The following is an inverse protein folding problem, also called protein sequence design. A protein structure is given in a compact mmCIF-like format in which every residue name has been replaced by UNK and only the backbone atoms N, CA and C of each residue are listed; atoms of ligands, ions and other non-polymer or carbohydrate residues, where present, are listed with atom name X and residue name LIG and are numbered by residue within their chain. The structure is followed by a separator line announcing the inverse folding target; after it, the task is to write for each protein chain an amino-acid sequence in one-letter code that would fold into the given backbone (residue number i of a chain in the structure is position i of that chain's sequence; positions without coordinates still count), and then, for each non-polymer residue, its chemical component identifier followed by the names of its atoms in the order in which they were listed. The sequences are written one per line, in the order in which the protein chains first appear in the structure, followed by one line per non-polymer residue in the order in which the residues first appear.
data_IF_031086073585
#
_entry.id   IF_031086073585
#
_cell.length_a   1.000
_cell.length_b   1.000
_cell.length_c   1.000
_cell.angle_alpha   90.00
_cell.angle_beta   90.00
_cell.angle_gamma   90.00
#
_symmetry.space_group_name_H-M   'P 1'
#
loop_
_entity.id
_entity.type
_entity.pdbx_description
1 polymer ?
#
# COMPACT_ATOMS: atom_id res chain seq x y z
N UNK A 1 27.82 -3.88 26.73
CA UNK A 1 26.21 -3.53 27.39
C UNK A 1 25.95 -2.24 26.66
N UNK A 2 25.25 -3.08 25.26
CA UNK A 2 24.63 -1.56 24.39
C UNK A 2 23.03 -1.88 24.79
N UNK A 3 22.33 -0.80 24.94
CA UNK A 3 21.14 -0.53 25.42
C UNK A 3 19.97 -1.17 24.59
N UNK A 4 18.85 -2.20 25.07
CA UNK A 4 17.95 -2.39 24.26
C UNK A 4 16.70 -1.63 24.75
N UNK A 5 16.69 -0.10 24.21
CA UNK A 5 15.19 0.62 24.87
C UNK A 5 15.03 1.58 23.38
N UNK A 6 15.34 1.09 22.14
CA UNK A 6 14.94 2.03 20.62
C UNK A 6 13.77 1.50 19.62
N UNK A 7 13.42 0.25 20.05
CA UNK A 7 12.51 -0.76 19.09
C UNK A 7 11.14 -0.79 19.26
N UNK A 8 10.17 0.13 20.56
CA UNK A 8 9.64 0.80 20.77
C UNK A 8 8.51 1.77 20.56
N UNK A 9 9.71 2.63 19.92
CA UNK A 9 9.29 4.27 19.74
C UNK A 9 8.24 4.48 18.55
N UNK A 10 8.69 3.41 17.74
CA UNK A 10 8.04 3.97 16.19
C UNK A 10 6.68 3.54 15.91
N UNK A 11 5.81 2.48 16.91
CA UNK A 11 4.52 2.32 16.43
C UNK A 11 3.77 3.12 16.80
N UNK A 12 3.71 4.49 17.88
CA UNK A 12 2.81 5.17 18.69
C UNK A 12 3.27 6.57 18.06
N UNK A 13 3.97 6.74 16.71
CA UNK A 13 4.26 8.17 16.40
C UNK A 13 3.15 8.21 14.58
N UNK A 14 2.27 7.52 14.20
CA UNK A 14 1.48 8.11 13.78
C UNK A 14 0.81 8.66 13.84
N UNK A 15 0.09 8.89 15.26
CA UNK A 15 -0.63 10.08 15.77
C UNK A 15 0.41 11.89 15.62
N UNK A 16 1.70 11.42 15.10
CA UNK A 16 2.43 13.21 15.34
C UNK A 16 2.19 13.81 13.66
N UNK A 17 1.53 13.34 12.89
CA UNK A 17 0.96 13.73 11.50
C UNK A 17 -0.25 14.99 12.25
N UNK A 18 0.14 16.02 11.96
CA UNK A 18 -0.24 17.52 12.25
C UNK A 18 -1.99 17.62 11.05
N UNK A 19 -2.35 16.45 10.94
CA UNK A 19 -3.47 16.62 10.14
C UNK A 19 -4.44 16.58 11.41
N UNK A 20 -5.73 17.34 11.57
CA UNK A 20 -6.55 17.43 12.38
C UNK A 20 -7.57 15.84 11.52
N UNK A 21 -7.87 15.56 12.58
CA UNK A 21 -8.79 14.48 11.94
C UNK A 21 -9.91 14.40 12.56
N UNK A 22 -10.81 15.04 11.90
CA UNK A 22 -12.17 15.16 12.44
C UNK A 22 -12.93 13.97 12.55
N UNK A 23 -13.90 13.38 13.20
CA UNK A 23 -14.89 12.84 13.28
C UNK A 23 -14.56 11.79 12.32
N UNK A 24 -15.70 10.69 12.12
CA UNK A 24 -15.59 9.55 11.35
C UNK A 24 -16.16 10.11 9.77
N UNK A 25 -14.75 9.55 9.31
CA UNK A 25 -15.18 9.33 7.77
C UNK A 25 -15.20 8.43 7.27
N UNK A 26 -15.75 8.24 6.07
CA UNK A 26 -15.62 7.24 4.94
C UNK A 26 -15.57 7.70 3.41
N UNK A 27 -14.86 7.00 2.73
CA UNK A 27 -15.14 7.21 1.27
C UNK A 27 -15.25 6.27 1.06
N UNK A 28 -15.45 6.59 -0.58
CA UNK A 28 -15.25 4.68 -2.04
C UNK A 28 -13.87 4.90 -2.05
N UNK A 29 -13.50 3.79 -2.27
CA UNK A 29 -11.99 3.37 -2.74
C UNK A 29 -11.90 3.07 -3.98
N UNK A 30 -11.03 3.86 -4.88
CA UNK A 30 -11.08 2.86 -6.73
C UNK A 30 -10.24 2.17 -7.00
N UNK A 31 -9.80 1.46 -5.76
CA UNK A 31 -9.26 0.42 -5.42
C UNK A 31 -10.09 -1.02 -6.01
N UNK A 32 -8.94 -1.77 -6.51
CA UNK A 32 -10.22 -2.85 -7.41
C UNK A 32 -9.70 -4.63 -6.46
N UNK A 33 -10.28 -5.29 -6.50
CA UNK A 33 -10.58 -6.68 -6.23
C UNK A 33 -10.59 -7.93 -7.28
N UNK A 34 -9.60 -8.80 -6.80
CA UNK A 34 -9.28 -9.84 -7.71
C UNK A 34 -9.97 -11.05 -6.75
N UNK A 35 -10.70 -12.20 -7.37
CA UNK A 35 -10.89 -12.95 -6.47
C UNK A 35 -10.30 -14.34 -7.46
N UNK A 36 -10.01 -15.29 -6.45
CA UNK A 36 -9.40 -16.53 -6.85
C UNK A 36 -10.57 -17.34 -6.21
N UNK A 37 -10.63 -18.48 -6.94
CA UNK A 37 -11.23 -19.51 -6.29
C UNK A 37 -11.07 -20.82 -6.93
N UNK A 38 -11.56 -22.10 -6.59
CA UNK A 38 -11.09 -23.18 -6.66
C UNK A 38 -10.32 -23.85 -6.03
N UNK A 39 -9.80 -25.56 -5.89
CA UNK A 39 -9.28 -26.13 -5.03
C UNK A 39 -7.66 -25.88 -5.11
N UNK A 40 -6.95 -25.22 -6.85
CA UNK A 40 -5.90 -25.08 -6.39
C UNK A 40 -5.01 -23.70 -6.40
N UNK A 41 -5.88 -22.83 -5.96
CA UNK A 41 -5.96 -21.02 -5.46
C UNK A 41 -4.89 -21.02 -4.52
N UNK A 42 -4.73 -21.77 -4.19
CA UNK A 42 -3.60 -21.39 -2.50
C UNK A 42 -2.02 -21.96 -3.39
N UNK A 43 -2.20 -22.95 -3.66
CA UNK A 43 -0.92 -23.50 -4.18
C UNK A 43 -0.66 -22.73 -5.51
N UNK A 44 -1.58 -22.38 -6.19
CA UNK A 44 -0.83 -21.50 -7.65
C UNK A 44 -0.98 -20.11 -7.23
N UNK A 45 -1.70 -19.22 -5.95
CA UNK A 45 -1.10 -18.31 -5.73
C UNK A 45 0.56 -18.34 -4.93
N UNK A 46 0.88 -19.26 -4.13
CA UNK A 46 1.89 -19.49 -3.70
C UNK A 46 3.03 -19.35 -4.63
N UNK A 47 3.04 -19.87 -6.20
CA UNK A 47 3.67 -19.61 -7.16
C UNK A 47 4.34 -18.36 -7.94
N UNK A 48 2.84 -17.68 -7.55
CA UNK A 48 3.07 -16.19 -8.62
C UNK A 48 3.38 -15.10 -7.73
N UNK A 49 3.42 -15.18 -6.31
CA UNK A 49 3.30 -13.48 -5.78
C UNK A 49 4.53 -14.06 -4.39
N UNK A 50 4.94 -12.52 -4.05
CA UNK A 50 6.29 -12.80 -3.23
C UNK A 50 5.81 -12.89 -1.94
N UNK A 51 4.91 -13.14 -1.10
CA UNK A 51 4.60 -13.55 0.52
C UNK A 51 4.52 -15.07 0.54
N UNK A 52 4.17 -15.28 1.21
CA UNK A 52 3.92 -16.98 1.71
C UNK A 52 2.47 -16.82 2.14
N UNK A 53 1.71 -18.01 0.82
CA UNK A 53 0.45 -17.38 0.90
C UNK A 53 -0.15 -18.89 2.07
N UNK A 54 1.14 -19.63 2.85
CA UNK A 54 0.78 -20.30 4.28
C UNK A 54 0.23 -19.74 5.48
N UNK A 55 0.63 -18.32 5.15
CA UNK A 55 0.20 -17.31 6.55
C UNK A 55 -1.30 -16.58 6.36
N UNK A 56 -1.99 -16.81 5.20
CA UNK A 56 -3.19 -16.39 4.80
C UNK A 56 -4.07 -17.16 5.81
N UNK A 57 -3.98 -16.46 6.69
CA UNK A 57 -5.28 -16.87 7.36
C UNK A 57 -6.45 -16.50 7.32
N UNK A 58 -7.68 -16.48 8.18
CA UNK A 58 -9.10 -16.05 7.93
C UNK A 58 -9.14 -14.41 8.65
N UNK A 59 -8.36 -14.41 9.41
CA UNK A 59 -8.24 -13.20 10.21
C UNK A 59 -6.54 -12.15 9.99
N UNK A 60 -6.08 -12.64 8.99
CA UNK A 60 -5.08 -11.83 8.44
C UNK A 60 -5.22 -11.09 7.07
N UNK A 61 -4.39 -10.07 6.93
CA UNK A 61 -4.08 -9.54 5.57
C UNK A 61 -2.84 -9.58 5.45
N UNK A 62 -2.27 -9.49 4.19
CA UNK A 62 -0.82 -10.36 3.52
C UNK A 62 -0.75 -9.18 2.71
N UNK A 63 0.19 -8.48 2.53
CA UNK A 63 0.92 -7.98 1.77
C UNK A 63 1.76 -9.01 0.61
N UNK A 64 1.68 -8.10 -0.56
CA UNK A 64 2.32 -9.11 -1.80
C UNK A 64 2.52 -8.34 -2.68
N UNK A 65 3.96 -9.10 -2.97
CA UNK A 65 4.15 -8.40 -4.89
C UNK A 65 4.05 -9.69 -5.82
N UNK A 66 3.22 -9.06 -6.88
CA UNK A 66 3.31 -9.89 -8.15
C UNK A 66 4.33 -9.91 -9.50
N UNK A 67 5.09 -10.23 -9.25
CA UNK A 67 6.59 -10.06 -10.34
C UNK A 67 5.91 -10.75 -11.90
N UNK A 68 7.09 -10.01 -12.79
CA UNK A 68 7.44 -11.03 -14.04
C UNK A 68 8.62 -11.32 -13.81
N UNK A 69 9.19 -12.26 -14.90
CA UNK A 69 10.05 -13.18 -14.41
C UNK A 69 11.78 -12.28 -13.78
N UNK A 70 11.30 -11.53 -14.38
CA UNK A 70 12.60 -10.25 -13.92
C UNK A 70 12.57 -9.76 -12.62
N UNK A 71 11.92 -10.18 -12.04
CA UNK A 71 11.71 -9.65 -10.71
C UNK A 71 10.66 -8.07 -11.08
N UNK A 72 10.43 -7.85 -11.63
CA UNK A 72 9.81 -6.46 -11.60
C UNK A 72 8.27 -6.51 -11.10
N UNK A 73 7.63 -5.44 -10.12
CA UNK A 73 6.68 -5.55 -10.15
C UNK A 73 5.36 -5.13 -11.15
N UNK A 74 4.36 -6.02 -11.07
CA UNK A 74 3.15 -6.01 -12.08
C UNK A 74 2.18 -5.24 -11.80
N UNK A 75 2.13 -6.24 -10.30
CA UNK A 75 1.15 -5.23 -9.55
C UNK A 75 1.73 -5.23 -7.43
N UNK A 76 0.80 -4.40 -6.79
CA UNK A 76 1.01 -4.97 -5.60
C UNK A 76 -0.40 -5.17 -4.69
N UNK A 77 -0.62 -6.29 -4.17
CA UNK A 77 -1.95 -6.55 -3.72
C UNK A 77 -1.61 -6.68 -2.10
N UNK A 78 -3.15 -6.37 -1.55
CA UNK A 78 -3.39 -6.97 -0.47
C UNK A 78 -4.23 -8.13 0.31
N UNK A 79 -3.85 -9.03 0.17
CA UNK A 79 -4.41 -10.71 0.51
C UNK A 79 -5.30 -10.73 1.55
N UNK A 80 -6.81 -11.48 1.18
CA UNK A 80 -6.93 -11.61 2.54
C UNK A 80 -7.97 -12.87 2.36
N UNK A 81 -8.87 -13.37 3.46
CA UNK A 81 -9.67 -14.65 3.12
C UNK A 81 -10.80 -14.24 2.77
N UNK A 82 -11.96 -14.46 2.27
CA UNK A 82 -13.58 -14.21 2.52
C UNK A 82 -14.28 -15.16 1.92
N UNK A 83 -15.27 -15.78 2.37
CA UNK A 83 -16.38 -16.69 1.91
C UNK A 83 -15.71 -17.80 1.36
N UNK A 84 -14.20 -18.14 2.36
CA UNK A 84 -13.53 -19.47 1.10
C UNK A 84 -12.67 -19.04 0.35
N UNK A 85 -12.67 -17.87 -0.07
CA UNK A 85 -11.82 -17.34 -1.71
C UNK A 85 -10.92 -16.38 -0.62
N UNK A 86 -10.07 -16.62 -1.63
CA UNK A 86 -9.53 -15.55 -1.67
C UNK A 86 -8.98 -14.21 -2.69
N UNK A 87 -9.04 -13.33 -1.78
CA UNK A 87 -9.40 -11.69 -2.52
C UNK A 87 -7.98 -10.93 -2.50
N UNK A 88 -8.24 -10.37 -3.57
CA UNK A 88 -6.64 -9.40 -3.54
C UNK A 88 -7.31 -8.20 -3.84
N UNK A 89 -6.69 -6.93 -2.66
CA UNK A 89 -6.59 -5.38 -3.23
C UNK A 89 -5.43 -4.82 -3.91
N UNK A 90 -5.87 -4.61 -4.82
CA UNK A 90 -4.77 -3.97 -6.04
C UNK A 90 -5.05 -2.68 -6.18
N UNK A 91 -4.42 -1.51 -7.20
CA UNK A 91 -4.87 -0.47 -7.37
C UNK A 91 -6.04 -0.96 -8.96
N UNK A 92 -6.57 0.64 -9.43
CA UNK A 92 -7.18 0.52 -10.48
C UNK A 92 -6.19 0.80 -11.84
N UNK A 93 -4.89 1.33 -11.12
CA UNK A 93 -3.79 1.17 -12.15
C UNK A 93 -3.29 -0.52 -12.60
N UNK A 94 -3.12 -1.08 -11.75
CA UNK A 94 -2.58 -2.27 -11.67
C UNK A 94 -3.35 -3.60 -12.05
N UNK A 95 -4.51 -3.35 -12.05
CA UNK A 95 -5.91 -4.56 -11.95
C UNK A 95 -5.85 -5.20 -13.18
N UNK A 96 -5.84 -4.33 -14.35
CA UNK A 96 -5.46 -5.23 -15.64
C UNK A 96 -4.82 -5.86 -16.15
N UNK A 97 -3.50 -5.34 -15.66
CA UNK A 97 -1.77 -6.08 -15.78
C UNK A 97 -1.74 -7.30 -14.99
N UNK A 98 -2.29 -6.90 -13.51
CA UNK A 98 -2.51 -8.22 -12.51
C UNK A 98 -3.04 -9.19 -13.16
N UNK A 99 -4.44 -8.96 -13.56
CA UNK A 99 -5.43 -10.50 -13.96
C UNK A 99 -4.88 -11.05 -15.24
N UNK A 100 -4.13 -10.41 -16.48
CA UNK A 100 -3.91 -10.60 -17.42
C UNK A 100 -2.53 -11.60 -16.94
N UNK A 101 -1.27 -11.18 -16.43
CA UNK A 101 -0.60 -12.21 -15.88
C UNK A 101 -0.80 -13.31 -14.89
N UNK A 102 -1.70 -13.03 -13.80
CA UNK A 102 -2.40 -14.46 -13.50
C UNK A 102 -2.80 -14.94 -14.11
N UNK A 103 -4.10 -14.93 -15.48
CA UNK A 103 -4.34 -16.04 -15.85
C UNK A 103 -3.43 -16.33 -17.11
N UNK A 104 -2.52 -15.79 -17.20
CA UNK A 104 -1.29 -16.56 -18.68
C UNK A 104 -0.98 -17.78 -17.63
N UNK A 105 -0.58 -17.70 -16.46
CA UNK A 105 -0.22 -18.82 -15.51
C UNK A 105 -1.23 -19.94 -14.73
N UNK A 106 -2.53 -19.88 -15.26
CA UNK A 106 -3.27 -20.61 -14.55
C UNK A 106 -3.95 -21.66 -15.67
N UNK A 107 -3.19 -21.67 -16.93
CA UNK A 107 -3.77 -22.70 -17.70
C UNK A 107 -3.48 -23.99 -16.83
N UNK A 108 -2.99 -24.95 -16.36
CA UNK A 108 -2.74 -25.34 -15.69
C UNK A 108 -3.13 -25.99 -14.35
N UNK A 109 -4.05 -25.19 -13.60
CA UNK A 109 -4.50 -24.93 -12.45
C UNK A 109 -5.74 -24.60 -12.40
N UNK A 110 -6.49 -25.45 -11.32
CA UNK A 110 -7.73 -25.67 -10.98
C UNK A 110 -8.21 -24.16 -10.18
N UNK A 111 -7.96 -23.07 -10.64
CA UNK A 111 -8.52 -21.86 -10.23
C UNK A 111 -8.92 -20.84 -11.63
N UNK A 112 -10.36 -20.16 -10.21
CA UNK A 112 -10.61 -18.84 -11.47
C UNK A 112 -10.06 -18.09 -11.03
N UNK A 113 -9.46 -16.63 -11.76
CA UNK A 113 -9.53 -15.50 -11.54
C UNK A 113 -9.98 -14.47 -12.28
N UNK A 114 -10.72 -13.61 -11.21
CA UNK A 114 -11.64 -12.52 -11.93
C UNK A 114 -11.53 -11.46 -10.97
N UNK A 115 -11.87 -10.29 -11.82
CA UNK A 115 -12.18 -9.00 -10.83
C UNK A 115 -13.85 -9.25 -10.35
N UNK A 116 -13.72 -9.41 -8.95
CA UNK A 116 -14.74 -8.85 -8.77
C UNK A 116 -15.62 -7.55 -8.68
N UNK A 117 -16.90 -7.32 -9.00
CA UNK A 117 -17.56 -6.51 -9.03
C UNK A 117 -18.75 -6.25 -8.04
N UNK A 118 -19.04 -7.62 -7.40
CA UNK A 118 -19.79 -7.95 -6.41
C UNK A 118 -20.16 -6.94 -5.34
N UNK A 119 -18.58 -6.55 -4.82
CA UNK A 119 -18.25 -5.58 -3.31
C UNK A 119 -18.01 -4.43 -3.95
N UNK A 120 -17.91 -3.82 -2.95
CA UNK A 120 -17.18 -2.25 -3.15
C UNK A 120 -16.39 -2.02 -1.78
N UNK A 121 -15.08 -1.50 -2.42
CA UNK A 121 -14.21 -1.06 -1.04
C UNK A 121 -14.12 0.49 -0.55
N UNK A 122 -14.53 0.55 0.58
CA UNK A 122 -14.66 1.92 1.60
C UNK A 122 -13.63 1.62 2.70
N UNK A 123 -13.10 2.87 2.63
CA UNK A 123 -12.01 3.75 3.02
C UNK A 123 -12.86 4.55 4.73
N UNK A 124 -12.76 3.66 5.93
CA UNK A 124 -13.49 4.32 7.22
C UNK A 124 -11.86 4.92 7.73
N UNK A 125 -12.08 5.89 8.24
CA UNK A 125 -11.07 6.50 8.78
C UNK A 125 -11.19 7.79 9.74
N UNK A 126 -11.13 8.21 10.51
CA UNK A 126 -10.94 9.05 11.73
C UNK A 126 -10.11 8.59 13.35
N UNK A 127 -10.17 9.95 14.42
CA UNK A 127 -9.75 9.79 15.30
C UNK A 127 -10.33 8.39 16.54
N UNK A 128 -11.38 8.72 16.39
CA UNK A 128 -12.15 7.33 17.66
C UNK A 128 -13.17 6.84 16.15
N UNK A 129 -13.09 5.41 16.18
CA UNK A 129 -14.02 4.46 15.19
C UNK A 129 -14.72 3.78 15.99
N UNK A 130 -15.07 4.17 17.57
CA UNK A 130 -16.11 2.91 18.30
C UNK A 130 -17.10 3.00 18.25
N UNK A 131 -17.56 4.34 17.98
CA UNK A 131 -19.33 4.51 18.03
C UNK A 131 -19.30 3.97 16.71
N UNK A 132 -19.08 3.88 15.39
CA UNK A 132 -19.24 3.13 14.22
C UNK A 132 -18.81 1.65 14.35
N UNK A 133 -17.51 1.68 14.40
CA UNK A 133 -17.42 -0.23 15.11
C UNK A 133 -18.48 -0.72 15.77
N UNK A 134 -18.95 -0.15 16.89
CA UNK A 134 -20.04 -0.82 17.69
C UNK A 134 -21.66 -0.83 16.56
N UNK A 135 -21.86 0.15 15.99
CA UNK A 135 -22.96 0.39 15.15
C UNK A 135 -23.23 -0.81 14.40
N UNK A 136 -21.91 -1.03 13.76
CA UNK A 136 -21.64 -1.87 12.33
C UNK A 136 -21.61 -3.72 13.22
N UNK A 137 -21.47 -3.67 14.69
CA UNK A 137 -21.27 -5.00 15.29
C UNK A 137 -19.65 -5.59 15.37
N UNK A 138 -19.01 -4.99 14.75
CA UNK A 138 -17.75 -5.15 14.69
C UNK A 138 -16.56 -5.01 15.95
N UNK A 139 -16.31 -6.33 16.36
CA UNK A 139 -14.91 -6.21 17.43
C UNK A 139 -13.61 -6.50 16.07
N UNK A 140 -12.68 -5.33 16.54
CA UNK A 140 -11.37 -5.11 16.21
C UNK A 140 -10.56 -6.12 16.85
N UNK A 141 -9.82 -6.72 15.62
CA UNK A 141 -8.78 -7.47 16.52
C UNK A 141 -7.63 -6.36 17.03
N UNK A 142 -6.46 -6.79 17.60
CA UNK A 142 -5.42 -5.93 18.43
C UNK A 142 -4.86 -5.55 17.25
N UNK A 143 -4.22 -6.79 16.70
CA UNK A 143 -3.41 -6.86 15.76
C UNK A 143 -3.52 -5.73 14.78
N UNK A 144 -2.26 -5.00 13.94
CA UNK A 144 -2.56 -4.21 12.73
C UNK A 144 -2.28 -5.41 11.43
N UNK A 145 -3.14 -5.27 9.87
CA UNK A 145 -2.63 -5.61 8.81
C UNK A 145 -4.17 -7.19 9.55
N UNK A 146 -4.79 -7.35 9.93
CA UNK A 146 -5.85 -8.07 10.71
C UNK A 146 -6.96 -7.77 9.67
N UNK A 147 -8.11 -9.01 9.69
CA UNK A 147 -9.59 -8.98 8.94
C UNK A 147 -10.34 -9.44 9.89
N UNK A 148 -11.62 -8.99 9.97
CA UNK A 148 -12.94 -9.75 10.93
C UNK A 148 -13.93 -9.77 9.84
N UNK A 149 -14.74 -11.12 9.80
CA UNK A 149 -16.00 -11.35 9.23
C UNK A 149 -17.19 -10.44 9.97
N UNK A 150 -18.01 -9.89 9.27
CA UNK A 150 -18.84 -9.14 10.38
C UNK A 150 -20.71 -8.94 9.52
N UNK A 151 -21.24 -8.33 9.53
CA UNK A 151 -22.63 -9.03 8.66
C UNK A 151 -23.02 -8.25 7.52
N UNK A 152 -22.01 -7.84 6.74
CA UNK A 152 -22.44 -6.67 5.45
C UNK A 152 -21.12 -7.27 4.79
N UNK A 153 -19.95 -8.21 5.68
CA UNK A 153 -18.87 -8.09 4.09
C UNK A 153 -17.41 -8.84 5.25
N UNK A 154 -17.04 -8.06 5.04
CA UNK A 154 -15.19 -8.10 5.65
C UNK A 154 -14.56 -6.61 6.35
N UNK A 155 -14.16 -6.45 7.36
CA UNK A 155 -13.59 -5.21 7.75
C UNK A 155 -12.04 -5.49 7.76
N UNK A 156 -10.96 -5.01 7.42
CA UNK A 156 -9.38 -4.94 6.85
C UNK A 156 -9.24 -3.49 7.93
N UNK A 157 -8.36 -3.88 9.04
CA UNK A 157 -8.03 -3.54 10.04
C UNK A 157 -6.46 -2.67 9.43
N UNK A 158 -6.01 -1.58 8.96
CA UNK A 158 -4.62 -1.34 8.31
C UNK A 158 -3.92 -0.83 9.64
N UNK A 159 -4.52 -0.19 10.59
CA UNK A 159 -4.03 0.89 11.60
C UNK A 159 -5.13 1.21 12.63
N UNK A 160 -4.95 1.74 13.98
CA UNK A 160 -6.13 2.35 14.88
C UNK A 160 -6.73 3.25 14.35
N UNK A 161 -6.32 4.00 13.39
CA UNK A 161 -7.24 5.02 12.99
C UNK A 161 -8.30 4.63 11.10
N UNK A 162 -7.68 3.63 10.52
CA UNK A 162 -7.86 3.29 9.20
C UNK A 162 -8.35 1.67 9.34
N UNK A 163 -9.09 1.72 8.35
CA UNK A 163 -9.87 0.30 8.26
C UNK A 163 -10.32 0.44 6.66
N UNK A 164 -10.58 -0.60 6.06
CA UNK A 164 -10.99 -1.01 4.79
C UNK A 164 -12.18 -2.07 4.47
N UNK A 165 -13.78 -1.66 4.57
CA UNK A 165 -14.73 -1.99 4.49
C UNK A 165 -14.79 -2.39 2.85
N UNK A 166 -14.91 -3.99 3.21
CA UNK A 166 -14.97 -5.43 1.08
C UNK A 166 -16.65 -5.83 1.87
N UNK A 167 -17.24 -5.07 0.95
CA UNK A 167 -18.85 -4.97 1.67
C UNK A 167 -19.29 -5.31 0.33
N UNK A 168 -20.52 -6.01 0.25
CA UNK A 168 -21.96 -6.08 -1.08
C UNK A 168 -22.27 -4.41 -1.45
N UNK A 169 -22.20 -4.22 -2.73
CA UNK A 169 -22.02 -3.13 -3.45
C UNK A 169 -23.77 -2.60 -2.91
N UNK A 170 -24.75 -3.27 -2.77
CA UNK A 170 -26.09 -3.00 -2.20
C UNK A 170 -26.36 -2.61 -0.27
N UNK A 171 -25.19 -3.14 0.17
CA UNK A 171 -24.99 -2.47 1.27
C UNK A 171 -25.09 -1.26 1.91
N UNK A 172 -25.83 -0.28 2.65
CA UNK A 172 -25.57 0.52 3.06
C UNK A 172 -25.12 0.99 4.69
N UNK A 173 -24.56 2.05 3.99
CA UNK A 173 -23.30 2.29 5.35
C UNK A 173 -24.29 3.21 6.77
N UNK A 174 -23.72 2.95 7.79
CA UNK A 174 -24.63 3.81 9.17
C UNK A 174 -24.66 5.16 9.26
N UNK A 175 -25.94 5.84 9.22
CA UNK A 175 -25.87 7.07 8.74
C UNK A 175 -25.01 8.23 9.91
N UNK A 176 -24.14 7.75 10.86
CA UNK A 176 -23.18 8.29 11.61
C UNK A 176 -22.07 8.54 10.73
N UNK A 177 -21.83 7.79 9.56
CA UNK A 177 -20.58 8.11 9.12
C UNK A 177 -21.18 9.20 7.87
N UNK A 178 -19.54 9.96 8.44
CA UNK A 178 -19.59 11.22 6.58
C UNK A 178 -19.05 10.48 5.75
N UNK A 179 -20.05 10.50 4.74
CA UNK A 179 -19.48 10.26 3.13
C UNK A 179 -18.48 11.24 2.46
N UNK A 180 -17.23 10.75 2.19
CA UNK A 180 -16.84 12.49 1.26
C UNK A 180 -17.21 11.56 -0.02
N UNK A 181 -16.99 12.64 -0.69
CA UNK A 181 -17.11 12.37 -2.30
C UNK A 181 -15.48 12.15 -2.82
N UNK A 182 -14.91 12.56 -2.35
CA UNK A 182 -13.09 12.49 -2.73
C UNK A 182 -12.56 11.17 -1.48
N UNK A 183 -11.85 10.42 -2.10
CA UNK A 183 -10.82 9.89 -1.65
C UNK A 183 -9.39 10.17 -1.14
N UNK A 184 -9.42 11.68 -1.03
CA UNK A 184 -7.59 12.53 -1.62
C UNK A 184 -6.90 12.19 0.04
N UNK A 185 -7.98 12.66 0.57
CA UNK A 185 -7.88 12.35 1.98
C UNK A 185 -7.61 10.95 2.69
N UNK A 186 -7.91 10.10 2.20
CA UNK A 186 -7.89 8.40 2.68
C UNK A 186 -6.50 8.32 1.52
N UNK A 187 -6.14 8.82 0.57
CA UNK A 187 -5.09 8.92 -0.34
C UNK A 187 -3.56 9.16 0.07
N UNK A 188 -3.59 10.44 1.15
CA UNK A 188 -3.10 11.29 1.71
C UNK A 188 -2.52 10.51 3.31
N UNK A 189 -3.56 9.65 3.68
CA UNK A 189 -3.13 8.93 4.80
C UNK A 189 -2.27 7.85 4.57
N UNK A 190 -3.29 7.13 3.09
CA UNK A 190 -1.89 6.09 2.57
C UNK A 190 -0.48 6.08 2.23
N UNK A 191 -0.34 7.25 1.47
CA UNK A 191 1.27 8.03 1.64
C UNK A 191 1.58 8.10 2.90
N UNK A 192 1.34 9.01 3.80
CA UNK A 192 1.79 8.78 4.96
C UNK A 192 2.28 7.42 5.53
N UNK A 193 1.48 6.81 5.58
CA UNK A 193 1.51 5.26 6.37
C UNK A 193 2.93 4.60 5.03
N UNK A 194 3.39 4.99 3.97
CA UNK A 194 4.58 4.12 3.62
C UNK A 194 3.34 3.53 2.64
N UNK A 195 2.27 3.45 2.54
CA UNK A 195 1.48 2.10 1.49
C UNK A 195 2.03 2.40 -0.14
N UNK A 196 2.56 1.00 -0.41
CA UNK A 196 2.92 1.39 -2.04
C UNK A 196 2.18 1.09 -2.98
N UNK A 197 1.80 1.98 -3.98
CA UNK A 197 0.64 1.62 -4.96
C UNK A 197 1.70 2.00 -6.27
N UNK A 198 1.25 1.26 -7.65
CA UNK A 198 2.57 1.27 -9.04
C UNK A 198 0.91 2.55 -9.53
N UNK A 199 1.49 3.59 -10.27
CA UNK A 199 0.69 4.21 -11.15
C UNK A 199 1.22 3.27 -12.45
N UNK A 200 0.44 4.20 -13.74
CA UNK A 200 0.81 3.54 -14.98
C UNK A 200 2.21 3.24 -15.28
N UNK A 201 3.08 4.43 -14.95
CA UNK A 201 3.90 4.19 -15.50
C UNK A 201 5.20 3.41 -14.46
N UNK A 202 4.76 3.29 -13.70
CA UNK A 202 5.62 2.36 -12.88
C UNK A 202 5.55 1.10 -12.61
N UNK A 203 4.43 0.45 -13.27
CA UNK A 203 4.21 -0.98 -13.21
C UNK A 203 5.57 -1.65 -14.66
N UNK A 204 6.12 -3.03 -14.34
CA UNK A 204 7.51 -3.58 -14.96
C UNK A 204 8.81 -2.67 -14.71
N UNK A 205 8.34 -1.88 -13.64
CA UNK A 205 9.81 -0.69 -13.41
C UNK A 205 10.59 -0.82 -12.11
N UNK A 206 9.95 -1.53 -11.66
CA UNK A 206 10.63 -1.58 -10.12
C UNK A 206 10.86 -2.77 -9.89
N UNK A 207 11.34 -3.16 -8.67
CA UNK A 207 11.45 -4.33 -7.81
C UNK A 207 10.74 -4.35 -6.84
N UNK A 208 10.09 -5.69 -5.38
CA UNK A 208 9.63 -5.01 -4.78
C UNK A 208 10.44 -4.42 -3.25
N UNK A 209 11.80 -4.39 -3.48
CA UNK A 209 12.41 -3.52 -2.31
C UNK A 209 12.46 -2.19 -2.80
N UNK A 210 12.53 -1.89 -3.62
CA UNK A 210 12.66 -0.73 -4.36
C UNK A 210 11.29 0.43 -4.20
N UNK A 211 10.55 -0.30 -3.51
CA UNK A 211 8.76 0.58 -2.89
C UNK A 211 8.88 -0.20 -1.25
N UNK A 212 9.76 -0.38 -1.36
CA UNK A 212 10.26 -1.15 0.73
C UNK A 212 9.03 -1.84 0.55
N UNK A 213 8.61 -2.92 0.00
CA UNK A 213 7.27 -4.05 0.45
C UNK A 213 8.14 -5.02 0.85
N UNK A 214 9.60 -5.30 1.16
CA UNK A 214 10.07 -6.24 2.46
C UNK A 214 9.63 -6.00 3.49
N UNK A 215 9.87 -4.01 3.87
CA UNK A 215 9.93 -3.78 5.38
C UNK A 215 8.03 -3.82 5.55
N UNK A 216 7.38 -3.71 5.00
CA UNK A 216 6.16 -4.00 5.28
C UNK A 216 5.42 -5.45 5.12
N UNK A 217 6.43 -6.25 5.52
CA UNK A 217 5.95 -8.04 5.35
C UNK A 217 5.08 -8.01 4.07
N UNK A 218 5.68 -7.72 2.71
CA UNK A 218 5.43 -8.01 1.45
C UNK A 218 5.82 -9.11 0.45
N UNK A 219 7.20 -9.72 1.55
CA UNK A 219 8.31 -10.49 0.75
C UNK A 219 8.41 -11.30 1.53
N UNK A 220 8.35 -13.22 1.63
CA UNK A 220 8.86 -13.45 2.39
C UNK A 220 10.02 -14.52 1.38
N UNK A 221 11.25 -14.27 2.19
CA UNK A 221 12.77 -15.04 1.81
C UNK A 221 13.09 -16.48 2.43
N UNK A 222 12.13 -17.05 2.75
CA UNK A 222 11.89 -18.77 3.65
C UNK A 222 10.63 -19.92 2.65
N UNK A 223 9.93 -18.64 1.76
CA UNK A 223 9.34 -19.72 1.31
C UNK A 223 9.73 -20.06 -0.14
N UNK A 224 9.06 -21.50 -0.21
CA UNK A 224 9.36 -22.01 -1.65
C UNK A 224 9.25 -20.81 -3.19
N UNK A 225 9.97 -21.61 -3.99
CA UNK A 225 9.76 -20.93 -5.91
C UNK A 225 8.48 -20.12 -5.98
N UNK A 226 8.97 -19.26 -6.37
CA UNK A 226 7.74 -17.74 -7.26
C UNK A 226 7.92 -17.34 -8.61
N UNK A 227 7.17 -16.98 -8.71
CA UNK A 227 7.84 -16.11 -10.44
C UNK A 227 8.63 -14.58 -10.16
N UNK A 228 9.51 -14.66 -10.74
CA UNK A 228 10.61 -13.46 -10.20
C UNK A 228 11.95 -13.52 -8.77
N UNK A 229 11.90 -14.51 -8.46
CA UNK A 229 12.47 -14.68 -6.98
C UNK A 229 13.67 -14.44 -7.21
N UNK A 230 14.51 -15.13 -8.43
CA UNK A 230 15.62 -14.68 -8.61
C UNK A 230 16.67 -13.31 -8.16
N UNK A 231 15.59 -12.42 -9.21
CA UNK A 231 16.53 -10.88 -8.93
C UNK A 231 16.06 -10.48 -7.76
N UNK A 232 14.59 -10.82 -7.02
CA UNK A 232 14.49 -10.69 -5.39
C UNK A 232 15.12 -11.02 -4.31
N UNK A 233 15.59 -12.12 -4.54
CA UNK A 233 16.79 -12.74 -3.28
C UNK A 233 18.39 -12.20 -3.48
N UNK A 234 18.41 -12.04 -4.83
CA UNK A 234 20.02 -11.25 -5.30
C UNK A 234 20.13 -10.07 -4.83
N UNK A 235 18.81 -9.18 -5.17
CA UNK A 235 18.77 -7.71 -4.03
C UNK A 235 19.19 -7.75 -2.75
N UNK A 236 18.38 -9.55 -1.77
CA UNK A 236 18.58 -9.01 -0.24
C UNK A 236 20.17 -9.39 -0.16
N UNK A 237 20.40 -11.04 -0.52
CA UNK A 237 21.23 -11.34 -0.34
C UNK A 237 23.21 -10.31 -1.09
N UNK A 238 23.17 -9.82 -1.89
CA UNK A 238 24.21 -9.33 -2.92
C UNK A 238 23.97 -7.59 -2.38
N UNK A 239 23.22 -7.18 -1.84
CA UNK A 239 22.88 -5.36 -1.44
C UNK A 239 23.08 -4.54 -2.69
N UNK A 240 22.21 -5.21 -3.85
CA UNK A 240 22.90 -4.23 -4.69
C UNK A 240 21.15 -3.35 -5.10
N UNK A 241 20.82 -3.44 -3.88
CA UNK A 241 19.49 -2.35 -4.15
C UNK A 241 19.65 -0.51 -3.61
N UNK A 242 19.95 -0.05 -4.98
CA UNK A 242 19.93 1.44 -4.66
C UNK A 242 19.30 2.37 -4.57
N UNK A 243 17.96 1.82 -4.60
CA UNK A 243 16.83 2.51 -4.54
C UNK A 243 16.17 2.18 -3.35
N UNK A 244 15.20 3.52 -2.45
CA UNK A 244 14.14 3.03 -1.65
C UNK A 244 12.55 4.20 -2.41
N UNK A 245 12.07 3.82 -1.78
CA UNK A 245 10.46 4.59 -1.49
C UNK A 245 10.42 5.62 -0.07
N UNK A 246 10.16 6.87 -0.97
CA UNK A 246 10.54 8.07 0.23
C UNK A 246 8.96 8.65 0.06
N UNK A 247 8.69 9.23 1.39
CA UNK A 247 7.14 9.82 1.80
C UNK A 247 7.96 11.62 1.26
N UNK A 248 7.17 12.18 0.62
CA UNK A 248 7.56 13.61 0.54
C UNK A 248 5.82 14.14 0.62
N UNK A 249 6.42 15.44 1.25
CA UNK A 249 5.44 16.46 1.66
C UNK A 249 5.99 17.53 1.39
N UNK A 250 4.99 18.34 0.35
CA UNK A 250 4.80 20.09 0.17
C UNK A 250 4.00 20.89 0.83
N UNK A 251 4.32 22.00 1.41
CA UNK A 251 3.60 23.18 1.31
C UNK A 251 2.86 23.75 0.42
N UNK A 252 2.03 23.45 -0.16
CA UNK A 252 1.10 23.91 -1.82
C UNK A 252 -0.10 24.55 -1.27
N UNK A 253 -0.98 25.27 -2.10
CA UNK A 253 -2.43 25.42 -2.69
C UNK A 253 -2.62 24.56 -3.97
N UNK A 254 -1.70 23.78 -4.37
CA UNK A 254 -2.23 23.08 -5.75
C UNK A 254 -2.08 21.25 -5.40
N UNK A 255 -2.34 20.67 -6.46
CA UNK A 255 -1.83 19.21 -6.68
C UNK A 255 -0.36 19.21 -7.06
N UNK A 256 0.75 18.32 -7.12
CA UNK A 256 1.81 17.96 -8.10
C UNK A 256 1.28 17.59 -8.86
N UNK A 257 2.21 18.60 -10.47
CA UNK A 257 1.89 18.17 -11.73
C UNK A 257 2.72 17.56 -12.34
N UNK A 258 3.97 17.48 -11.46
CA UNK A 258 5.36 16.90 -11.66
C UNK A 258 5.45 15.09 -11.96
N UNK A 259 5.62 14.54 -12.57
CA UNK A 259 5.81 13.31 -12.52
C UNK A 259 7.67 12.50 -12.14
N UNK A 260 8.22 13.25 -11.84
CA UNK A 260 9.48 13.28 -11.47
C UNK A 260 10.09 14.31 -10.68
N UNK A 261 11.09 14.23 -9.29
CA UNK A 261 11.59 14.90 -8.43
C UNK A 261 13.54 14.83 -8.74
N UNK A 262 13.60 16.60 -8.61
CA UNK A 262 15.14 16.97 -8.33
C UNK A 262 15.47 17.33 -7.28
N UNK A 263 16.85 16.58 -7.11
CA UNK A 263 17.35 17.59 -6.00
C UNK A 263 18.86 18.18 -6.05
N UNK A 264 18.92 19.26 -5.23
CA UNK A 264 20.15 20.18 -5.00
C UNK A 264 21.35 19.09 -5.03
N UNK A 265 22.51 19.62 -6.59
CA UNK A 265 23.71 19.54 -5.95
C UNK A 265 24.57 20.31 -6.39
N UNK A 266 25.48 21.18 -5.29
CA UNK A 266 25.80 22.57 -5.23
C UNK A 266 24.90 23.69 -5.92
N UNK A 267 25.05 24.25 -7.23
CA UNK A 267 24.45 25.41 -8.00
C UNK A 267 23.48 24.42 -8.77
N UNK A 268 23.28 23.18 -9.37
CA UNK A 268 22.64 22.19 -9.85
C UNK A 268 21.43 21.46 -9.42
N UNK A 269 20.49 21.29 -10.50
CA UNK A 269 19.71 20.70 -10.05
C UNK A 269 19.39 19.83 -11.06
N UNK A 270 19.28 18.58 -10.41
CA UNK A 270 19.72 17.14 -11.01
C UNK A 270 18.74 16.03 -10.61
N UNK A 271 17.97 15.66 -11.61
CA UNK A 271 16.64 14.29 -11.58
C UNK A 271 16.81 13.30 -10.24
N UNK A 272 16.25 13.17 -9.03
CA UNK A 272 16.67 12.32 -8.09
C UNK A 272 15.65 11.42 -8.17
N UNK A 273 14.41 11.59 -8.77
CA UNK A 273 13.80 9.73 -8.71
C UNK A 273 12.22 10.03 -9.45
N UNK A 274 11.32 9.39 -9.81
CA UNK A 274 10.02 9.46 -10.07
C UNK A 274 8.60 9.08 -8.79
N UNK A 275 7.70 10.14 -9.15
CA UNK A 275 6.22 9.94 -8.75
C UNK A 275 5.62 8.51 -8.41
N UNK A 276 5.31 7.70 -7.90
CA UNK A 276 4.84 6.43 -8.14
C UNK A 276 3.45 7.18 -7.39
N UNK A 277 3.18 8.03 -6.86
CA UNK A 277 1.37 8.07 -6.02
C UNK A 277 2.01 9.46 -5.87
N UNK A 278 0.72 10.74 -5.96
CA UNK A 278 0.45 11.72 -5.17
C UNK A 278 -0.93 11.58 -4.32
N UNK A 279 -0.90 13.16 -3.85
CA UNK A 279 -2.24 13.30 -2.92
C UNK A 279 -2.55 14.35 -2.63
N UNK A 280 -3.49 15.83 -2.75
CA UNK A 280 -3.26 16.93 -2.64
C UNK A 280 -4.52 16.64 -1.43
N UNK A 281 -3.61 17.48 0.40
CA UNK A 281 -5.35 17.73 0.82
C UNK A 281 -5.69 19.53 0.41
N UNK A 282 -6.80 19.76 0.16
CA UNK A 282 -7.05 20.84 0.04
C UNK A 282 -7.12 21.92 1.72
N UNK A 283 -7.65 20.63 2.34
CA UNK A 283 -8.11 21.61 3.85
C UNK A 283 -6.92 22.24 4.08
N UNK A 284 -5.62 21.44 4.71
CA UNK A 284 -4.56 22.03 4.91
C UNK A 284 -3.09 22.62 3.73
N UNK A 285 -3.60 22.69 2.73
CA UNK A 285 -2.82 23.13 1.82
C UNK A 285 -1.43 22.26 1.53
N UNK A 286 -1.85 20.89 1.58
CA UNK A 286 -0.68 20.11 1.47
C UNK A 286 -0.42 19.00 0.48
N UNK A 287 0.94 18.99 -0.04
CA UNK A 287 0.30 17.45 -1.22
C UNK A 287 1.58 17.04 -0.96
N UNK A 288 0.81 15.61 -1.05
CA UNK A 288 1.75 14.31 -0.66
C UNK A 288 2.24 13.69 -1.48
N UNK A 289 3.70 13.01 -1.42
CA UNK A 289 3.92 11.80 -2.54
C UNK A 289 4.61 10.62 -2.03
N UNK A 290 4.53 9.77 -2.80
CA UNK A 290 5.83 8.47 -2.78
C UNK A 290 6.43 8.59 -4.02
N UNK A 291 7.10 8.59 -3.97
CA UNK A 291 8.83 8.35 -4.75
C UNK A 291 9.72 7.80 -4.55
N UNK A 292 10.19 7.17 -5.93
CA UNK A 292 11.42 5.93 -5.79
C UNK A 292 12.85 6.89 -6.24
N UNK A 293 13.82 6.83 -5.07
CA UNK A 293 14.83 7.65 -5.31
C UNK A 293 16.11 7.06 -4.47
N UNK A 294 17.38 7.57 -5.22
CA UNK A 294 18.00 6.91 -4.36
C UNK A 294 18.18 6.27 -2.86
N UNK A 295 18.23 5.69 -1.91
CA UNK A 295 18.51 4.93 -0.78
C UNK A 295 19.56 5.52 0.52
N UNK A 296 20.31 6.31 -0.49
CA UNK A 296 21.22 7.68 0.81
C UNK A 296 20.98 8.80 0.60
N UNK A 297 19.93 9.17 0.63
CA UNK A 297 18.84 10.70 0.38
C UNK A 297 19.15 11.00 2.04
N UNK A 298 19.67 11.79 2.80
CA UNK A 298 19.56 12.54 4.19
C UNK A 298 17.93 13.08 3.94
N UNK A 299 17.53 12.89 4.94
CA UNK A 299 16.43 13.80 5.51
C UNK A 299 16.06 15.75 4.94
N UNK A 300 17.29 15.94 5.08
CA UNK A 300 17.14 17.48 5.07
C UNK A 300 17.94 17.51 3.03
N UNK A 301 17.81 16.92 2.69
CA UNK A 301 18.14 16.77 1.10
C UNK A 301 16.99 18.06 0.27
N UNK A 302 17.59 19.07 -0.24
CA UNK A 302 16.90 19.86 -0.44
C UNK A 302 15.97 19.21 -2.10
N UNK A 303 15.25 19.25 -1.89
CA UNK A 303 14.47 18.27 -3.11
C UNK A 303 13.23 19.33 -3.77
N UNK A 304 12.98 19.58 -4.93
CA UNK A 304 11.78 20.21 -5.79
C UNK A 304 10.93 19.22 -6.73
N UNK A 305 9.98 19.60 -7.18
CA UNK A 305 9.32 18.80 -8.33
C UNK A 305 9.87 19.26 -9.59
N UNK A 306 10.21 18.60 -10.27
CA UNK A 306 10.26 18.63 -12.24
C UNK A 306 9.30 19.30 -13.00
N UNK A 307 8.82 20.55 -12.64
CA UNK A 307 7.61 21.09 -13.41
C UNK A 307 7.79 22.65 -13.65
N UNK A 308 7.52 23.36 -14.59
CA UNK A 308 7.62 25.06 -15.00
C UNK A 308 7.86 25.58 -13.66
N UNK A 309 6.69 25.60 -12.81
CA UNK A 309 6.81 26.04 -11.54
C UNK A 309 6.85 25.46 -10.55
N UNK A 310 8.38 24.69 -10.71
CA UNK A 310 8.88 23.92 -8.78
C UNK A 310 8.56 24.36 -7.92
N UNK A 311 7.73 23.19 -7.18
CA UNK A 311 7.25 23.11 -5.54
C UNK A 311 8.77 22.82 -5.00
N UNK A 312 9.11 22.94 -4.01
CA UNK A 312 9.94 22.91 -2.85
C UNK A 312 9.56 21.96 -1.91
N UNK A 313 9.89 20.42 -1.48
CA UNK A 313 9.42 19.76 -1.09
C UNK A 313 10.23 18.96 -0.19
N UNK A 314 9.81 18.35 0.82
CA UNK A 314 10.23 17.32 2.20
C UNK A 314 10.31 16.57 2.13
N UNK A 315 11.45 15.87 2.74
CA UNK A 315 11.39 14.08 2.81
C UNK A 315 10.82 14.10 4.11
N UNK A 316 9.50 13.21 4.66
CA UNK A 316 9.20 12.75 5.61
C UNK A 316 10.04 11.34 6.26
N UNK A 317 10.13 11.27 7.31
CA UNK A 317 10.25 9.82 7.88
C UNK A 317 9.53 8.66 7.91
N UNK A 318 10.17 7.58 7.30
CA UNK A 318 8.75 6.66 6.88
C UNK A 318 8.24 5.80 8.07
N UNK A 319 7.27 5.63 8.43
CA UNK A 319 6.88 4.69 9.95
C UNK A 319 7.02 3.73 9.54
N UNK A 320 8.15 3.06 9.36
CA UNK A 320 8.64 1.71 9.60
C UNK A 320 10.49 1.78 8.93
N UNK A 321 11.48 0.64 9.57
CA UNK A 321 12.77 0.84 9.43
C UNK A 321 12.74 -0.29 8.26
N UNK A 322 14.03 0.34 7.30
CA UNK A 322 14.32 -0.57 6.05
C UNK A 322 15.42 -1.56 6.57
N UNK A 323 15.78 -1.20 7.76
CA UNK A 323 16.92 -2.11 7.87
C UNK A 323 16.22 -3.25 8.66
N UNK A 324 16.54 -4.48 7.89
CA UNK A 324 16.37 -5.62 8.24
C UNK A 324 16.99 -6.03 9.91
N UNK A 325 16.31 -6.28 10.84
CA UNK A 325 16.74 -7.12 11.66
C UNK A 325 17.72 -8.99 11.51
#
# INVERSE_FOLDING_TARGET
MFSTSNTLLYADKLTDFNMPMPHIYACHLSDQLIQFTGPDKKSYLHGQITQDVNLLTNDALLWAGQCDAKGKLWSILRLFNFQDDYFAITSKDEIENALAEFKKYAVFAKVDIEQNKNHQLVGLFGDDLSAVLSELEIILPTENNSTIDFKFGKAIKLDNNRLILCIDKKAQLPSCITLLESEQKWQSLSILAGEPKLNNQAIAEYVPQMVNLQAIGGISFKKGCYKGQETVARMKFLGKNKRAMYILEANTNKPFEATEVEQQLGENWRRAGKLIQTSFDIDTNRAYALAIMPNDLALDTLLRTKQENPISIEIKPLPYSLIEE
#
